data_IF_285080453378
#
_entry.id   IF_285080453378
#
_cell.length_a   1.000
_cell.length_b   1.000
_cell.length_c   1.000
_cell.angle_alpha   90.00
_cell.angle_beta   90.00
_cell.angle_gamma   90.00
#
_symmetry.space_group_name_H-M   'P 1'
#
loop_
_entity.id
_entity.type
_entity.pdbx_description
1 polymer ?
#
# COMPACT_ATOMS: atom_id res chain seq x y z
N UNK A 1 -14.12 6.20 -32.56
CA UNK A 1 -13.74 5.03 -31.36
C UNK A 1 -14.00 3.81 -32.15
N UNK A 2 -12.98 3.30 -32.47
CA UNK A 2 -13.36 1.82 -32.87
C UNK A 2 -13.78 1.20 -31.64
N UNK A 3 -14.71 -0.23 -32.19
CA UNK A 3 -15.08 -0.83 -30.79
C UNK A 3 -13.61 -1.71 -30.57
N UNK A 4 -13.37 -1.70 -29.27
CA UNK A 4 -12.15 -2.15 -28.27
C UNK A 4 -12.87 -3.84 -28.35
N UNK A 5 -11.99 -4.36 -28.74
CA UNK A 5 -11.59 -5.83 -28.70
C UNK A 5 -11.02 -6.54 -27.83
N UNK A 6 -9.80 -6.07 -27.42
CA UNK A 6 -8.60 -7.22 -26.91
C UNK A 6 -8.51 -5.45 -25.38
N UNK A 7 -8.46 -6.39 -24.36
CA UNK A 7 -8.28 -5.35 -23.02
C UNK A 7 -7.15 -5.87 -22.22
N UNK A 8 -5.72 -4.77 -22.10
CA UNK A 8 -4.62 -5.52 -21.29
C UNK A 8 -4.88 -4.79 -19.83
N UNK A 9 -4.56 -5.58 -18.98
CA UNK A 9 -4.65 -5.90 -17.55
C UNK A 9 -3.07 -5.61 -17.01
N UNK A 10 -2.82 -4.74 -16.12
CA UNK A 10 -1.57 -4.35 -15.44
C UNK A 10 -1.89 -3.71 -13.90
N UNK A 11 -0.80 -4.33 -12.94
CA UNK A 11 -1.09 -3.90 -11.98
C UNK A 11 0.36 -3.19 -11.62
N UNK A 12 0.18 -1.97 -11.28
CA UNK A 12 1.78 -1.03 -10.94
C UNK A 12 1.77 -0.76 -9.36
N UNK A 13 2.57 -0.39 -8.92
CA UNK A 13 3.31 0.35 -7.38
C UNK A 13 3.26 -0.72 -6.63
N UNK A 14 3.13 -0.52 -5.61
CA UNK A 14 2.84 -1.88 -4.08
C UNK A 14 1.77 -2.62 -4.59
N UNK A 15 1.76 -3.74 -4.12
CA UNK A 15 0.76 -4.26 -4.15
C UNK A 15 -0.33 -4.22 -2.77
N UNK A 16 -1.42 -4.32 -3.16
CA UNK A 16 -2.76 -4.50 -2.17
C UNK A 16 -3.60 -5.56 -2.03
N UNK A 17 -3.91 -5.49 -1.03
CA UNK A 17 -5.09 -7.05 -0.82
C UNK A 17 -6.20 -6.28 -1.85
N UNK A 18 -6.69 -7.10 -2.11
CA UNK A 18 -8.11 -7.53 -2.98
C UNK A 18 -7.41 -7.16 -5.17
N UNK A 19 -5.97 -6.84 -5.25
CA UNK A 19 -5.99 -6.06 -6.15
C UNK A 19 -5.84 -7.74 -7.37
N UNK A 20 -6.03 -9.13 -6.76
CA UNK A 20 -6.84 -10.52 -7.64
C UNK A 20 -7.84 -10.30 -7.44
N UNK A 21 -8.56 -9.92 -6.57
CA UNK A 21 -10.05 -9.99 -7.34
C UNK A 21 -10.54 -8.61 -8.23
N UNK A 22 -9.64 -7.56 -8.31
CA UNK A 22 -9.84 -6.86 -9.34
C UNK A 22 -9.26 -7.39 -11.16
N UNK A 23 -8.70 -7.99 -10.60
CA UNK A 23 -7.96 -8.95 -11.75
C UNK A 23 -8.95 -9.79 -12.37
N UNK A 24 -9.51 -10.71 -11.71
CA UNK A 24 -10.51 -11.16 -11.42
C UNK A 24 -11.61 -10.79 -12.35
N UNK A 25 -11.95 -9.56 -11.68
CA UNK A 25 -13.37 -9.22 -11.97
C UNK A 25 -13.21 -8.75 -13.68
N UNK A 26 -12.44 -7.72 -13.60
CA UNK A 26 -11.65 -7.31 -14.92
C UNK A 26 -11.70 -8.65 -15.89
N UNK A 27 -11.21 -9.45 -15.67
CA UNK A 27 -10.76 -10.63 -16.60
C UNK A 27 -11.82 -11.15 -17.01
N UNK A 28 -13.22 -11.30 -16.22
CA UNK A 28 -14.66 -12.34 -16.26
C UNK A 28 -15.19 -11.48 -17.09
N UNK A 29 -15.37 -10.19 -16.40
CA UNK A 29 -16.26 -9.07 -17.09
C UNK A 29 -15.86 -8.81 -18.56
N UNK A 30 -15.08 -8.62 -18.76
CA UNK A 30 -14.15 -8.37 -20.42
C UNK A 30 -14.50 -9.71 -21.47
N UNK A 31 -14.74 -11.29 -20.91
CA UNK A 31 -14.69 -12.44 -21.79
C UNK A 31 -16.12 -12.66 -21.91
N UNK A 32 -16.61 -12.12 -20.97
CA UNK A 32 -18.10 -12.18 -20.73
C UNK A 32 -18.85 -11.29 -21.72
N UNK A 33 -18.38 -9.83 -22.07
CA UNK A 33 -18.41 -9.14 -23.45
C UNK A 33 -18.07 -9.57 -24.16
N UNK A 34 -17.38 -10.82 -24.52
CA UNK A 34 -17.08 -11.08 -25.72
C UNK A 34 -15.74 -10.56 -26.13
N UNK A 35 -14.88 -9.91 -25.19
CA UNK A 35 -13.66 -9.47 -25.88
C UNK A 35 -12.33 -10.06 -24.83
N UNK A 36 -11.41 -10.19 -26.01
CA UNK A 36 -9.83 -10.53 -25.70
C UNK A 36 -9.19 -9.71 -24.50
N UNK A 37 -8.68 -11.06 -23.62
CA UNK A 37 -7.81 -10.63 -22.46
C UNK A 37 -7.00 -10.44 -22.08
N UNK A 38 -5.48 -9.58 -21.74
CA UNK A 38 -4.16 -10.19 -22.03
C UNK A 38 -3.65 -9.40 -20.73
N UNK A 39 -3.06 -10.52 -19.54
CA UNK A 39 -2.25 -10.03 -18.76
C UNK A 39 -0.68 -9.07 -18.75
N UNK A 40 -0.54 -7.99 -18.40
CA UNK A 40 0.88 -7.66 -18.53
C UNK A 40 1.28 -7.89 -17.20
N UNK A 41 2.58 -8.52 -17.05
CA UNK A 41 3.28 -9.67 -16.15
C UNK A 41 4.25 -8.15 -15.63
N UNK A 42 4.29 -7.73 -14.34
CA UNK A 42 5.31 -6.73 -13.74
C UNK A 42 5.04 -4.72 -14.38
N UNK A 43 3.72 -4.92 -14.76
CA UNK A 43 3.20 -3.71 -14.76
C UNK A 43 3.91 -2.98 -15.97
N UNK A 44 4.01 -1.86 -15.88
CA UNK A 44 4.44 -1.03 -16.88
C UNK A 44 6.10 -1.61 -17.18
N UNK A 45 6.55 -1.93 -16.46
CA UNK A 45 8.10 -2.84 -17.21
C UNK A 45 7.60 -3.93 -18.07
N UNK A 46 6.50 -4.88 -18.01
CA UNK A 46 6.02 -5.97 -18.82
C UNK A 46 6.02 -4.91 -20.06
N UNK A 47 4.96 -3.54 -19.76
CA UNK A 47 4.48 -3.44 -21.14
C UNK A 47 5.80 -3.17 -22.53
N UNK A 48 6.80 -2.09 -21.52
CA UNK A 48 8.01 -2.14 -22.33
C UNK A 48 8.54 -3.18 -22.61
N UNK A 49 8.99 -4.25 -21.99
CA UNK A 49 9.37 -5.64 -22.34
C UNK A 49 8.75 -6.61 -23.07
N UNK A 50 7.55 -6.38 -23.27
CA UNK A 50 6.17 -7.02 -23.93
C UNK A 50 6.70 -8.27 -23.21
N UNK A 51 6.04 -8.66 -21.96
CA UNK A 51 6.05 -9.62 -20.81
C UNK A 51 4.37 -9.73 -20.97
N UNK A 52 3.54 -10.01 -22.02
CA UNK A 52 2.23 -9.82 -22.28
C UNK A 52 1.88 -11.33 -22.37
N UNK A 53 0.59 -11.99 -21.66
CA UNK A 53 -0.03 -13.08 -21.73
C UNK A 53 -1.79 -13.14 -21.88
N UNK A 54 -1.85 -13.80 -23.14
CA UNK A 54 -3.28 -14.21 -23.16
C UNK A 54 -3.94 -14.69 -21.94
N UNK A 55 -5.16 -13.86 -21.30
CA UNK A 55 -5.96 -14.52 -20.18
C UNK A 55 -7.53 -15.18 -20.14
N UNK A 56 -7.58 -16.18 -20.19
CA UNK A 56 -8.63 -16.97 -19.83
C UNK A 56 -9.57 -17.10 -18.59
N UNK A 57 -10.09 -17.15 -18.79
CA UNK A 57 -11.24 -17.93 -17.37
C UNK A 57 -10.47 -19.03 -15.70
N UNK A 58 -9.74 -19.55 -16.68
CA UNK A 58 -8.78 -20.30 -15.83
C UNK A 58 -7.69 -19.41 -15.50
N UNK A 59 -7.35 -18.87 -16.01
CA UNK A 59 -5.71 -18.10 -15.30
C UNK A 59 -6.37 -17.10 -14.43
N UNK A 60 -7.54 -16.96 -14.10
CA UNK A 60 -8.19 -16.17 -13.12
C UNK A 60 -9.05 -16.91 -11.94
N UNK A 61 -8.73 -18.41 -12.11
CA UNK A 61 -9.87 -19.28 -10.97
C UNK A 61 -8.99 -19.22 -9.66
N UNK A 62 -9.91 -19.36 -8.88
CA UNK A 62 -9.34 -19.65 -7.51
C UNK A 62 -8.24 -18.47 -6.82
N UNK A 63 -8.17 -16.62 -6.95
CA UNK A 63 -7.56 -16.22 -6.94
C UNK A 63 -7.58 -14.93 -6.27
N UNK A 64 -9.45 -14.99 -5.66
CA UNK A 64 -9.52 -13.73 -4.78
C UNK A 64 -9.17 -14.11 -3.39
N UNK A 65 -8.87 -14.64 -2.83
CA UNK A 65 -8.28 -14.75 -1.59
C UNK A 65 -6.90 -15.18 -1.60
N UNK A 66 -6.21 -14.96 -2.75
CA UNK A 66 -4.67 -14.86 -2.53
C UNK A 66 -4.46 -13.33 -2.54
N UNK A 67 -3.40 -12.93 -1.31
CA UNK A 67 -2.46 -11.77 -1.32
C UNK A 67 -1.82 -11.39 -2.30
N UNK A 68 -1.74 -9.93 -2.82
CA UNK A 68 -0.45 -9.40 -3.45
C UNK A 68 -1.04 -9.20 -4.81
N UNK A 69 -0.53 -9.75 -5.90
CA UNK A 69 -0.79 -9.92 -7.41
C UNK A 69 -0.25 -10.58 -8.10
N UNK A 70 -1.63 -11.90 -8.77
CA UNK A 70 -0.57 -12.61 -10.11
C UNK A 70 0.22 -12.02 -11.15
N UNK A 71 -0.17 -10.73 -10.92
CA UNK A 71 0.64 -10.10 -12.80
C UNK A 71 1.87 -9.30 -12.04
N UNK A 72 2.13 -9.47 -10.64
CA UNK A 72 3.55 -9.17 -9.96
C UNK A 72 3.05 -7.55 -10.53
N UNK A 73 4.26 -6.83 -9.39
CA UNK A 73 4.26 -5.62 -10.20
C UNK A 73 6.38 -5.50 -10.31
N UNK A 74 7.02 -4.86 -10.64
CA UNK A 74 7.88 -3.74 -10.74
C UNK A 74 8.16 -1.92 -11.15
N UNK A 75 9.39 -1.45 -10.22
CA UNK A 75 9.18 -0.43 -10.70
C UNK A 75 9.70 -0.36 -12.52
N UNK A 76 9.31 0.90 -12.84
CA UNK A 76 10.39 0.97 -14.73
C UNK A 76 10.28 2.43 -14.50
N UNK A 77 11.85 2.83 -14.73
CA UNK A 77 12.19 4.15 -14.61
C UNK A 77 11.98 4.34 -16.25
N UNK A 78 11.90 4.10 -17.15
CA UNK A 78 12.04 3.46 -18.28
C UNK A 78 10.58 4.22 -18.83
N UNK A 79 9.43 4.24 -18.57
CA UNK A 79 8.01 4.13 -18.61
C UNK A 79 7.94 6.10 -18.22
N UNK A 80 8.78 6.48 -17.65
CA UNK A 80 8.66 7.68 -17.39
C UNK A 80 9.08 8.56 -18.41
N UNK A 81 10.21 8.10 -19.09
CA UNK A 81 10.41 8.96 -20.88
C UNK A 81 9.73 8.25 -21.58
N UNK A 82 9.76 9.19 -22.49
CA UNK A 82 9.04 9.59 -23.92
C UNK A 82 9.16 7.86 -25.03
N UNK A 83 10.75 7.99 -24.68
CA UNK A 83 11.00 6.35 -25.36
C UNK A 83 10.77 5.22 -24.90
N UNK A 84 10.56 5.23 -23.61
CA UNK A 84 10.03 3.76 -23.06
C UNK A 84 8.60 3.73 -23.20
N UNK A 85 7.84 4.84 -23.26
CA UNK A 85 6.09 5.09 -23.47
C UNK A 85 5.98 4.38 -24.82
N UNK A 86 6.75 4.99 -26.04
CA UNK A 86 6.82 4.39 -27.09
C UNK A 86 7.36 2.92 -27.35
N UNK A 87 7.74 2.40 -26.94
CA UNK A 87 8.36 1.17 -26.54
C UNK A 87 6.99 0.28 -26.20
N UNK A 88 6.38 0.89 -24.74
CA UNK A 88 5.50 0.37 -24.05
C UNK A 88 3.71 0.05 -25.82
N UNK A 89 3.80 1.60 -26.39
CA UNK A 89 2.87 1.51 -27.05
C UNK A 89 3.01 0.24 -28.01
N UNK A 90 4.67 0.25 -28.62
CA UNK A 90 4.79 -0.80 -30.06
C UNK A 90 4.57 -2.33 -28.95
N UNK A 91 4.82 -2.63 -28.08
CA UNK A 91 4.56 -4.16 -27.97
C UNK A 91 2.62 -3.70 -27.76
N UNK A 92 2.43 -2.70 -27.13
CA UNK A 92 0.77 -2.71 -27.22
C UNK A 92 0.10 -3.23 -28.64
N UNK A 93 0.51 -2.66 -29.00
CA UNK A 93 -0.18 -2.68 -30.63
C UNK A 93 0.10 -4.02 -31.43
N UNK A 94 1.55 -4.39 -31.16
CA UNK A 94 2.10 -5.62 -31.64
C UNK A 94 0.97 -6.74 -30.79
N UNK A 95 0.84 -6.52 -29.82
CA UNK A 95 -0.02 -8.05 -29.44
C UNK A 95 -1.73 -7.63 -29.52
N UNK A 96 -1.71 -6.67 -30.18
CA UNK A 96 -3.50 -6.03 -30.46
C UNK A 96 -4.25 -5.64 -29.20
N UNK A 97 -3.62 -4.67 -28.21
CA UNK A 97 -4.27 -4.42 -27.30
C UNK A 97 -5.16 -3.07 -27.86
N UNK A 98 -6.39 -3.02 -27.24
CA UNK A 98 -6.62 -1.76 -27.90
C UNK A 98 -7.51 -0.86 -26.79
N UNK A 99 -7.70 -1.48 -25.49
CA UNK A 99 -7.56 -0.56 -24.62
C UNK A 99 -6.55 -0.94 -23.06
N UNK A 100 -6.63 -0.32 -21.98
CA UNK A 100 -5.64 -0.68 -20.79
C UNK A 100 -6.68 -0.80 -19.74
N UNK A 101 -6.47 -1.43 -19.12
CA UNK A 101 -6.89 -1.43 -17.51
C UNK A 101 -5.90 -1.47 -16.74
N UNK A 102 -5.63 -0.22 -16.03
CA UNK A 102 -4.41 -0.01 -14.39
C UNK A 102 -4.65 0.29 -13.04
N UNK A 103 -3.95 -1.06 -12.38
CA UNK A 103 -4.75 -1.25 -10.98
C UNK A 103 -3.34 -0.65 -10.04
N UNK A 104 -3.46 0.07 -9.50
CA UNK A 104 -2.49 0.81 -8.85
C UNK A 104 -3.03 2.11 -7.74
N UNK A 105 -1.74 2.61 -7.46
CA UNK A 105 -1.98 3.72 -6.84
C UNK A 105 -1.44 5.30 -7.08
N UNK A 106 -1.70 6.50 -6.75
CA UNK A 106 -1.18 7.71 -7.53
C UNK A 106 -0.49 7.05 -8.92
N UNK A 107 0.41 7.27 -8.40
CA UNK A 107 1.75 7.55 -9.51
C UNK A 107 1.45 6.50 -10.60
N UNK A 108 0.57 5.32 -10.63
CA UNK A 108 0.25 4.07 -11.69
C UNK A 108 -0.73 4.79 -12.72
N UNK A 109 -2.00 5.33 -11.82
CA UNK A 109 -3.02 6.08 -12.55
C UNK A 109 -2.55 7.22 -13.06
N UNK A 110 -1.72 7.77 -12.79
CA UNK A 110 -0.93 9.40 -13.35
C UNK A 110 -0.31 9.19 -14.94
N UNK A 111 0.69 7.22 -14.82
CA UNK A 111 1.01 7.14 -15.49
C UNK A 111 0.28 6.73 -16.68
N UNK A 112 -0.95 5.93 -16.57
CA UNK A 112 -2.08 5.50 -16.73
C UNK A 112 -2.84 6.68 -17.68
N UNK A 113 -3.08 7.66 -17.29
CA UNK A 113 -3.53 9.16 -17.94
C UNK A 113 -2.77 9.64 -19.24
N UNK A 114 -1.11 9.67 -18.74
CA UNK A 114 -0.31 10.16 -19.95
C UNK A 114 0.09 9.41 -20.84
N UNK A 115 -0.22 8.43 -20.87
CA UNK A 115 0.07 6.97 -21.60
C UNK A 115 -1.28 6.98 -22.44
N UNK A 116 -2.47 7.37 -21.81
CA UNK A 116 -3.68 7.54 -23.00
C UNK A 116 -3.72 8.63 -23.55
N UNK A 117 -3.29 9.60 -23.25
CA UNK A 117 -3.34 11.31 -23.91
C UNK A 117 -1.95 11.09 -24.90
N UNK A 118 -1.04 10.58 -24.88
CA UNK A 118 -0.12 10.37 -25.75
C UNK A 118 -0.34 9.90 -27.14
N UNK A 119 -1.09 8.57 -26.84
CA UNK A 119 -1.79 7.35 -27.36
C UNK A 119 -2.96 7.34 -27.87
N UNK A 120 -3.26 8.54 -27.75
CA UNK A 120 -5.27 8.37 -27.86
C UNK A 120 -5.44 6.71 -27.57
N UNK A 121 -5.54 6.34 -26.27
CA UNK A 121 -5.51 4.67 -25.68
C UNK A 121 -6.79 4.99 -24.88
N UNK A 122 -7.77 3.79 -24.91
CA UNK A 122 -8.90 3.86 -23.98
C UNK A 122 -8.05 3.81 -22.55
N UNK A 123 -7.89 3.95 -21.43
CA UNK A 123 -7.28 3.78 -20.12
C UNK A 123 -8.47 4.04 -19.32
N UNK A 124 -8.63 2.43 -18.27
CA UNK A 124 -9.88 3.12 -16.96
C UNK A 124 -8.36 2.67 -15.95
N UNK A 125 -8.62 3.22 -14.95
CA UNK A 125 -7.64 3.31 -13.79
C UNK A 125 -8.80 2.54 -12.57
N UNK A 126 -8.11 1.74 -11.76
CA UNK A 126 -8.72 1.18 -10.96
C UNK A 126 -7.85 1.32 -9.49
N UNK A 127 -8.41 1.99 -8.47
CA UNK A 127 -7.83 2.38 -7.64
C UNK A 127 -7.27 1.47 -6.41
N UNK A 128 -6.05 0.80 -6.58
CA UNK A 128 -5.65 -0.38 -5.96
C UNK A 128 -3.95 -0.10 -4.97
N UNK A 129 -4.63 0.58 -3.79
CA UNK A 129 -3.60 1.19 -3.09
C UNK A 129 -4.54 1.02 -1.55
N UNK A 130 -3.53 0.63 -0.32
CA UNK A 130 -3.76 0.58 0.80
C UNK A 130 -3.85 1.87 1.75
N UNK A 131 -2.72 3.46 1.12
CA UNK A 131 -2.76 4.28 1.68
C UNK A 131 -4.24 5.23 1.38
N UNK A 132 -4.62 5.03 0.66
CA UNK A 132 -6.45 5.85 0.59
C UNK A 132 -6.03 7.09 0.37
N UNK A 133 -5.04 7.33 -0.54
CA UNK A 133 -4.34 8.46 -0.89
C UNK A 133 -4.86 9.37 -2.20
N UNK A 134 -5.59 8.58 -2.89
CA UNK A 134 -6.33 8.93 -3.86
C UNK A 134 -7.23 9.99 -4.28
N UNK A 135 -7.54 11.03 -4.64
CA UNK A 135 -8.15 12.33 -4.61
C UNK A 135 -9.58 11.69 -5.99
N UNK A 136 -10.66 11.65 -5.27
CA UNK A 136 -11.87 11.27 -6.20
C UNK A 136 -12.57 9.64 -6.05
N UNK A 137 -11.84 9.70 -4.92
CA UNK A 137 -12.39 7.78 -4.30
C UNK A 137 -12.91 7.87 -2.76
N UNK A 138 -13.52 7.74 -2.59
CA UNK A 138 -13.51 7.55 -0.59
C UNK A 138 -12.79 6.41 -0.31
N UNK A 139 -12.65 5.22 -0.98
CA UNK A 139 -12.10 4.44 -0.53
C UNK A 139 -11.11 3.44 -1.77
N UNK A 140 -9.95 3.76 -1.59
CA UNK A 140 -9.11 2.30 -1.99
C UNK A 140 -9.10 0.92 -2.00
N UNK A 141 -8.82 -0.09 -3.06
CA UNK A 141 -9.19 -1.28 -3.08
C UNK A 141 -7.90 -1.75 -1.85
N UNK A 142 -7.98 -1.88 -0.95
CA UNK A 142 -6.57 -2.64 -0.25
C UNK A 142 -7.05 -1.89 1.35
N UNK A 143 -7.31 -1.05 1.23
CA UNK A 143 -7.39 0.15 2.43
C UNK A 143 -8.16 -0.58 3.14
N UNK A 144 -9.18 -0.88 3.72
CA UNK A 144 -10.12 -1.34 4.35
C UNK A 144 -9.44 -3.19 4.92
N UNK A 145 -8.81 -3.80 4.12
CA UNK A 145 -8.72 -5.14 4.52
C UNK A 145 -6.79 -4.49 5.22
N UNK A 146 -6.09 -3.38 4.76
CA UNK A 146 -5.22 -3.30 5.77
C UNK A 146 -5.63 -3.01 7.29
N UNK A 147 -6.60 -1.99 7.58
CA UNK A 147 -6.93 -1.47 8.31
C UNK A 147 -7.38 -2.51 9.64
N UNK A 148 -8.53 -3.73 8.75
CA UNK A 148 -8.30 -5.34 9.85
C UNK A 148 -7.23 -5.60 9.97
N UNK A 149 -6.15 -5.47 9.42
CA UNK A 149 -4.75 -6.38 9.81
C UNK A 149 -4.17 -5.32 10.64
N UNK A 150 -4.42 -4.11 11.23
CA UNK A 150 -3.76 -2.98 11.86
C UNK A 150 -4.49 -3.03 13.22
N UNK A 151 -5.87 -3.68 12.96
CA UNK A 151 -6.29 -3.93 14.10
C UNK A 151 -6.33 -4.81 15.07
N UNK A 152 -6.08 -6.11 13.86
CA UNK A 152 -5.89 -7.67 14.62
C UNK A 152 -4.77 -7.68 15.64
N UNK A 153 -3.59 -6.88 14.66
CA UNK A 153 -2.19 -6.47 15.23
C UNK A 153 -2.56 -5.78 16.94
N UNK A 154 -3.11 -4.90 16.82
CA UNK A 154 -2.82 -3.65 17.92
C UNK A 154 -3.64 -4.59 19.04
N UNK A 155 -4.94 -5.35 18.68
CA UNK A 155 -5.71 -6.10 19.76
C UNK A 155 -4.49 -7.29 20.29
N UNK A 156 -3.68 -7.79 19.72
CA UNK A 156 -2.48 -8.66 20.22
C UNK A 156 -1.56 -8.30 20.76
N UNK A 157 -1.25 -6.54 20.97
CA UNK A 157 0.01 -6.10 21.40
C UNK A 157 -0.71 -5.41 22.73
N UNK A 158 -2.03 -5.13 22.69
CA UNK A 158 -2.53 -4.58 23.76
C UNK A 158 -2.73 -5.98 25.01
N UNK A 159 -2.66 -6.93 24.67
CA UNK A 159 -2.90 -8.13 25.76
C UNK A 159 -1.54 -8.03 26.43
N UNK A 160 -0.50 -7.94 25.67
CA UNK A 160 0.97 -7.97 26.29
C UNK A 160 1.56 -6.64 27.21
N UNK A 161 0.81 -5.41 26.19
CA UNK A 161 0.78 -3.87 26.81
C UNK A 161 0.46 -4.09 28.19
N UNK A 162 -0.94 -4.18 28.53
CA UNK A 162 -1.62 -4.34 29.88
C UNK A 162 -0.94 -5.12 30.79
N UNK A 163 -0.57 -6.37 29.69
CA UNK A 163 0.10 -7.28 31.24
C UNK A 163 1.89 -6.96 31.78
N UNK A 164 2.28 -6.22 30.97
CA UNK A 164 3.72 -5.56 31.42
C UNK A 164 3.95 -3.88 31.54
N UNK A 165 2.42 -3.85 31.69
CA UNK A 165 2.62 -1.47 31.98
C UNK A 165 3.35 -1.15 30.97
N UNK A 166 3.41 -1.36 29.99
CA UNK A 166 4.17 -0.72 28.78
C UNK A 166 3.89 0.27 27.59
N UNK A 167 4.53 0.94 27.02
CA UNK A 167 4.52 2.30 26.04
C UNK A 167 4.32 1.76 25.40
N UNK A 168 3.67 1.38 23.80
CA UNK A 168 4.15 0.67 22.33
C UNK A 168 3.80 2.29 21.62
N UNK A 169 4.46 2.25 20.60
CA UNK A 169 4.54 2.62 19.07
C UNK A 169 4.44 1.90 18.18
N UNK A 170 3.35 1.94 17.73
CA UNK A 170 3.47 0.81 16.72
C UNK A 170 3.04 1.55 14.78
N UNK A 171 4.35 1.32 14.36
CA UNK A 171 4.30 2.22 13.25
C UNK A 171 3.63 0.97 11.95
N UNK A 172 2.83 1.92 11.49
CA UNK A 172 2.02 1.44 10.31
C UNK A 172 2.34 2.38 8.91
N UNK A 173 2.11 1.27 7.91
CA UNK A 173 2.46 2.23 6.79
C UNK A 173 1.28 3.14 6.04
N UNK A 174 1.41 3.67 4.85
CA UNK A 174 0.31 5.03 4.88
C UNK A 174 1.26 6.04 3.41
N UNK A 175 2.68 5.88 3.82
CA UNK A 175 3.19 6.82 3.71
C UNK A 175 3.46 8.49 3.92
N UNK A 176 3.13 9.05 2.76
CA UNK A 176 2.57 10.32 3.69
C UNK A 176 1.17 10.63 3.97
N UNK A 177 0.47 10.00 4.02
CA UNK A 177 -1.35 9.92 4.09
C UNK A 177 -1.02 9.36 5.97
N UNK A 178 -1.96 9.91 6.55
CA UNK A 178 -1.95 9.27 8.19
C UNK A 178 -2.95 8.50 8.01
N UNK A 179 -3.87 8.08 6.80
CA UNK A 179 -5.03 7.22 7.29
C UNK A 179 -5.25 6.34 8.25
N UNK A 180 -4.58 5.64 7.73
CA UNK A 180 -4.70 4.13 7.91
C UNK A 180 -4.30 4.22 9.82
N UNK A 181 -2.91 5.01 9.84
CA UNK A 181 -2.87 5.33 11.29
C UNK A 181 -4.11 5.98 11.92
N UNK A 182 -4.59 7.30 11.75
CA UNK A 182 -5.82 7.85 12.25
C UNK A 182 -6.88 6.69 12.39
N UNK A 183 -7.16 5.73 11.57
CA UNK A 183 -8.13 5.58 11.71
C UNK A 183 -8.37 4.10 12.41
N UNK A 184 -6.86 3.43 12.27
CA UNK A 184 -5.93 2.21 13.26
C UNK A 184 -6.19 3.17 14.36
N UNK A 185 -5.77 3.99 15.00
CA UNK A 185 -6.00 4.05 16.15
C UNK A 185 -7.61 4.28 17.06
N UNK A 186 -8.15 5.36 16.09
CA UNK A 186 -9.91 5.35 16.15
C UNK A 186 -10.11 4.18 16.67
N UNK A 187 -10.57 3.16 15.93
CA UNK A 187 -11.23 1.89 16.02
C UNK A 187 -10.66 0.77 16.75
N UNK A 188 -9.17 0.45 17.34
CA UNK A 188 -8.34 0.34 18.08
C UNK A 188 -8.60 0.47 19.27
N UNK A 189 -8.57 2.01 20.00
CA UNK A 189 -9.04 2.56 20.67
C UNK A 189 -7.59 2.62 21.39
N UNK A 190 -6.67 2.93 20.07
CA UNK A 190 -5.31 3.15 20.99
C UNK A 190 -5.37 4.69 21.33
N UNK A 191 -4.17 5.11 22.25
CA UNK A 191 -4.04 6.58 22.90
C UNK A 191 -4.09 7.81 21.81
N UNK A 192 -3.00 7.13 21.06
CA UNK A 192 -2.99 8.62 20.40
C UNK A 192 -2.74 8.06 18.61
N UNK A 193 -2.66 8.88 17.76
CA UNK A 193 -2.22 8.95 16.35
C UNK A 193 -1.04 10.04 16.19
N UNK A 194 0.19 9.72 15.44
CA UNK A 194 0.90 10.63 14.93
C UNK A 194 0.65 10.47 13.49
N UNK A 195 0.39 11.19 12.63
CA UNK A 195 0.24 11.61 11.54
C UNK A 195 0.96 12.79 10.69
N UNK A 196 1.36 12.33 9.54
CA UNK A 196 2.10 13.38 8.42
C UNK A 196 1.58 14.49 8.43
N UNK A 197 -0.05 14.83 8.56
CA UNK A 197 -0.86 16.09 7.97
C UNK A 197 -0.33 17.28 9.21
N UNK A 198 -0.38 16.41 10.60
CA UNK A 198 0.03 17.37 11.92
C UNK A 198 1.27 17.03 12.12
N UNK A 199 1.92 18.26 12.64
CA UNK A 199 3.43 18.19 13.73
C UNK A 199 2.63 17.86 14.77
N UNK A 200 3.44 16.96 14.97
CA UNK A 200 3.44 16.44 16.57
C UNK A 200 4.56 16.91 17.54
N UNK A 201 4.80 17.57 18.47
CA UNK A 201 5.40 17.89 19.17
C UNK A 201 5.45 17.07 19.99
N UNK A 202 7.21 16.21 20.38
CA UNK A 202 7.60 15.49 21.75
C UNK A 202 6.62 15.95 22.94
N UNK A 203 7.25 17.13 23.19
CA UNK A 203 6.56 17.53 24.20
C UNK A 203 5.09 17.39 24.64
N UNK A 204 4.50 17.67 24.01
CA UNK A 204 2.90 17.56 23.59
C UNK A 204 2.33 16.10 23.97
N UNK A 205 3.07 15.45 23.35
CA UNK A 205 2.84 14.03 23.31
C UNK A 205 3.17 13.07 24.28
N UNK A 206 4.36 13.36 25.41
CA UNK A 206 4.63 13.13 26.30
C UNK A 206 3.89 13.33 27.63
N UNK A 207 3.56 15.12 27.67
CA UNK A 207 2.41 15.33 28.69
C UNK A 207 1.26 14.65 28.21
N UNK A 208 0.81 14.47 27.20
CA UNK A 208 -0.63 13.34 26.89
C UNK A 208 -0.51 11.91 27.34
N UNK A 209 0.59 11.77 27.20
CA UNK A 209 1.10 10.08 27.75
C UNK A 209 1.47 10.17 29.40
N UNK A 210 1.78 10.88 29.71
CA UNK A 210 1.80 11.39 31.35
C UNK A 210 0.47 11.43 31.98
N UNK A 211 -0.55 12.07 31.27
CA UNK A 211 -1.67 12.58 31.98
C UNK A 211 -2.27 11.60 32.00
N UNK A 212 -2.44 10.58 30.72
CA UNK A 212 -3.21 9.39 30.43
C UNK A 212 -2.31 8.12 32.31
N UNK A 213 -1.36 8.08 32.33
CA UNK A 213 -0.94 7.21 33.27
C UNK A 213 -1.81 7.99 34.91
N UNK A 214 -1.63 8.91 35.19
CA UNK A 214 -2.42 9.75 36.03
C UNK A 214 -3.37 8.82 36.46
N UNK A 215 -4.41 8.97 35.43
CA UNK A 215 -5.94 8.12 35.53
C UNK A 215 -6.32 6.32 35.61
N UNK A 216 -4.89 5.81 35.93
CA UNK A 216 -4.96 4.43 36.40
C UNK A 216 -4.78 3.86 34.83
N UNK A 217 -4.15 4.75 34.04
CA UNK A 217 -3.85 3.72 32.98
C UNK A 217 -2.01 3.17 32.76
N UNK A 218 -2.13 1.95 33.05
CA UNK A 218 -0.87 1.57 33.29
C UNK A 218 -0.04 1.29 31.66
N UNK A 219 -0.69 1.34 30.47
CA UNK A 219 -0.67 1.00 29.67
C UNK A 219 -0.54 1.62 28.48
N UNK A 220 -0.25 2.22 27.04
CA UNK A 220 -0.52 2.80 26.38
C UNK A 220 -0.15 2.72 25.11
N UNK A 221 -1.05 2.69 24.30
CA UNK A 221 -0.76 2.33 22.34
C UNK A 221 -0.66 3.41 21.42
N UNK A 222 0.18 4.13 20.62
CA UNK A 222 0.44 5.10 19.77
C UNK A 222 0.69 4.60 18.70
N UNK A 223 -0.25 4.42 17.69
CA UNK A 223 0.23 4.33 16.48
C UNK A 223 0.65 5.79 15.71
N UNK A 224 2.07 5.62 14.69
CA UNK A 224 2.41 6.25 13.84
C UNK A 224 2.73 5.69 12.32
N UNK A 225 2.25 6.67 11.89
CA UNK A 225 2.28 7.07 10.29
C UNK A 225 4.02 6.66 9.93
N UNK A 226 3.60 5.51 8.72
CA UNK A 226 5.29 5.44 7.92
C UNK A 226 5.69 6.65 7.11
N UNK A 227 6.26 7.77 7.69
CA UNK A 227 6.75 9.11 6.77
C UNK A 227 8.17 9.56 7.47
N UNK A 228 8.64 10.24 6.07
CA UNK A 228 10.27 10.63 6.42
C UNK A 228 9.52 11.91 7.09
N UNK A 229 8.43 12.69 7.29
CA UNK A 229 7.99 13.87 7.61
C UNK A 229 7.81 13.67 9.30
N UNK A 230 7.62 12.76 9.44
CA UNK A 230 6.94 12.36 11.21
C UNK A 230 8.53 11.67 11.83
N UNK A 231 9.62 11.07 11.00
CA UNK A 231 10.34 10.16 11.65
C UNK A 231 10.39 8.81 12.07
N UNK A 232 9.17 8.69 11.80
CA UNK A 232 8.11 7.07 12.56
C UNK A 232 8.18 7.07 13.77
N UNK A 233 8.35 5.36 13.96
CA UNK A 233 7.78 5.18 15.25
C UNK A 233 9.73 5.04 15.89
N UNK A 234 10.36 4.87 15.34
CA UNK A 234 11.67 4.63 16.00
C UNK A 234 12.53 6.62 16.45
N UNK A 235 11.91 7.38 15.78
CA UNK A 235 11.84 8.85 16.54
C UNK A 235 11.27 9.13 17.65
N UNK A 236 10.09 8.54 17.92
CA UNK A 236 9.35 8.84 18.89
C UNK A 236 9.60 7.97 19.75
N UNK A 237 10.38 6.79 19.53
CA UNK A 237 10.61 5.81 20.71
C UNK A 237 11.80 6.23 21.04
N UNK A 238 13.10 6.65 20.87
CA UNK A 238 14.22 7.26 21.03
C UNK A 238 14.02 8.46 21.87
N UNK A 239 12.98 9.47 21.57
CA UNK A 239 13.17 10.34 22.20
C UNK A 239 11.95 10.21 23.49
N UNK A 240 11.23 9.64 23.58
CA UNK A 240 10.26 9.05 24.99
C UNK A 240 11.14 8.64 25.50
N UNK A 241 12.18 7.45 25.26
CA UNK A 241 13.17 6.84 26.17
C UNK A 241 14.01 7.90 26.71
N UNK A 242 14.64 8.89 26.36
CA UNK A 242 15.42 10.07 26.99
C UNK A 242 14.48 10.70 28.07
N UNK A 243 13.51 10.95 28.00
CA UNK A 243 12.43 11.77 28.89
C UNK A 243 11.44 11.43 30.07
N UNK A 244 11.28 9.64 29.47
CA UNK A 244 10.66 9.29 29.96
C UNK A 244 11.05 8.31 31.31
N UNK A 245 12.71 8.69 31.42
CA UNK A 245 13.39 7.48 32.10
C UNK A 245 13.46 8.18 33.44
N UNK A 246 12.65 8.61 33.76
CA UNK A 246 12.20 9.63 35.12
C UNK A 246 11.77 8.36 36.17
N UNK A 247 10.96 7.24 35.55
CA UNK A 247 10.06 6.07 36.05
C UNK A 247 10.49 4.82 35.29
N UNK A 248 11.04 4.30 36.14
CA UNK A 248 11.43 2.72 35.61
C UNK A 248 11.09 1.88 34.59
N UNK A 249 10.66 2.06 33.79
CA UNK A 249 10.38 1.16 32.46
C UNK A 249 11.34 0.62 31.69
N UNK A 250 12.05 -0.78 32.05
CA UNK A 250 12.85 -0.80 31.17
C UNK A 250 12.24 -1.62 29.51
N UNK A 251 13.17 -1.32 28.70
CA UNK A 251 13.54 -1.99 27.49
C UNK A 251 12.00 -2.73 26.67
N UNK A 252 11.88 -2.10 25.47
CA UNK A 252 11.31 -2.47 23.88
C UNK A 252 10.16 -2.14 23.63
N UNK A 253 10.43 -0.97 23.07
CA UNK A 253 8.95 -0.53 22.57
C UNK A 253 8.43 0.07 21.66
N UNK A 254 9.38 -0.79 20.43
CA UNK A 254 8.93 -0.61 18.70
C UNK A 254 8.53 -2.10 17.99
N UNK A 255 7.52 -1.94 18.02
CA UNK A 255 6.67 -3.14 17.46
C UNK A 255 6.38 -2.64 15.92
N UNK A 256 7.35 -3.22 14.65
CA UNK A 256 7.07 -2.75 13.38
C UNK A 256 6.08 -3.41 12.88
N UNK A 257 5.26 -3.21 12.64
CA UNK A 257 4.37 -3.77 11.83
C UNK A 257 4.64 -3.79 10.38
N UNK A 258 5.88 -4.56 9.94
CA UNK A 258 6.27 -4.16 8.96
C UNK A 258 5.83 -5.77 7.96
N UNK A 259 5.05 -5.19 6.63
CA UNK A 259 4.82 -6.19 5.73
C UNK A 259 6.03 -5.91 4.74
N UNK A 260 7.01 -5.61 5.48
CA UNK A 260 8.31 -5.43 4.56
C UNK A 260 9.12 -7.15 4.17
N UNK A 261 8.89 -7.31 3.39
CA UNK A 261 9.90 -8.36 2.87
C UNK A 261 11.26 -8.20 3.40
N UNK A 262 11.91 -9.17 4.12
CA UNK A 262 13.33 -9.21 4.57
C UNK A 262 13.86 -8.97 2.59
N UNK A 263 14.61 -8.11 2.46
CA UNK A 263 15.64 -7.83 1.64
C UNK A 263 16.85 -8.47 2.29
N UNK A 264 17.08 -10.02 1.96
CA UNK A 264 18.50 -10.82 3.09
C UNK A 264 19.79 -10.37 2.15
N UNK A 265 20.40 -9.17 2.25
CA UNK A 265 21.81 -8.92 1.88
C UNK A 265 22.61 -10.03 2.24
N UNK A 266 22.76 -11.12 1.31
CA UNK A 266 23.39 -11.99 1.07
C UNK A 266 25.01 -11.17 0.87
N UNK A 267 25.74 -10.28 2.19
CA UNK A 267 27.06 -10.67 1.96
C UNK A 267 27.90 -11.33 1.83
N UNK A 268 28.37 -11.78 0.52
CA UNK A 268 29.71 -12.85 0.19
C UNK A 268 30.47 -12.11 0.65
N UNK A 269 31.37 -12.51 2.11
CA UNK A 269 33.11 -12.10 2.01
C UNK A 269 33.64 -13.30 0.98
N UNK A 270 34.25 -12.86 0.40
CA UNK A 270 35.29 -13.25 -0.14
C UNK A 270 36.75 -13.78 0.72
#
# INVERSE_FOLDING_TARGET
>A
MGTVKCVGILTSGGDAPGMNAAIRAVTRAAIYNGLQVKGIYRGYRGLVTGEIKEFKSQNVSNIIQLGGTILKTARCKEFTTPEGRKMAYDNMVKEGIDALVVIGGDGSLTGARIFAQEYDIPCIGLPGTIDNDLYGTDTTIGYDTALNTILDAVDKIRDTATSHERLFFVEVMGRDAGFLALNGAIASGAEAAIIPEFSTEVDQLEEFIKSGFRKSKNSSIVLVAESELTGGAMHYAAVSYTHLRAHETRHDLVCRLLLEKKKKTVTRKK
#
